data_IF_840069031665
#
_entry.id   IF_840069031665
#
_cell.length_a   1.000
_cell.length_b   1.000
_cell.length_c   1.000
_cell.angle_alpha   90.00
_cell.angle_beta   90.00
_cell.angle_gamma   90.00
#
_symmetry.space_group_name_H-M   'P 1'
#
loop_
_entity.id
_entity.type
_entity.pdbx_description
1 polymer ?
#
# COMPACT_ATOMS: atom_id res chain seq x y z
N UNK A 1 -23.40 -1.04 -10.17
CA UNK A 1 -21.82 0.29 -10.31
C UNK A 1 -20.86 -0.90 -10.80
N UNK A 2 -20.34 -0.35 -11.27
CA UNK A 2 -18.83 -0.43 -12.18
C UNK A 2 -17.54 -0.09 -11.51
N UNK A 3 -16.76 -0.75 -10.84
CA UNK A 3 -15.91 -0.72 -10.40
C UNK A 3 -14.35 -0.57 -11.21
N UNK A 4 -13.84 0.38 -11.69
CA UNK A 4 -12.45 0.74 -13.05
C UNK A 4 -11.42 0.28 -11.62
N UNK A 5 -10.40 -0.43 -12.20
CA UNK A 5 -9.35 -1.05 -11.80
C UNK A 5 -7.99 -0.71 -12.60
N UNK A 6 -7.51 0.42 -12.46
CA UNK A 6 -5.93 0.43 -13.35
C UNK A 6 -4.69 -0.60 -12.67
N UNK A 7 -4.46 -1.41 -13.79
CA UNK A 7 -3.18 -2.65 -13.27
C UNK A 7 -2.44 -2.63 -14.46
N UNK A 8 -1.10 -2.45 -14.29
CA UNK A 8 -0.10 -2.90 -15.15
C UNK A 8 -0.31 -3.86 -16.16
N UNK A 9 -0.47 -3.71 -17.68
CA UNK A 9 -0.55 -4.62 -18.67
C UNK A 9 0.13 -5.59 -18.52
N UNK A 10 1.68 -5.94 -18.05
CA UNK A 10 2.62 -6.60 -17.42
C UNK A 10 2.77 -7.26 -16.12
N UNK A 11 2.85 -8.08 -15.92
CA UNK A 11 3.46 -9.07 -14.60
C UNK A 11 5.07 -8.27 -13.96
N UNK A 12 4.69 -8.20 -12.87
CA UNK A 12 6.33 -7.98 -12.05
C UNK A 12 6.65 -9.10 -11.87
N UNK A 13 8.37 -9.02 -11.50
CA UNK A 13 8.73 -10.28 -10.95
C UNK A 13 8.81 -11.00 -10.40
N UNK A 14 7.64 -11.10 -9.72
CA UNK A 14 6.56 -11.98 -8.77
C UNK A 14 5.49 -12.50 -9.40
N UNK A 15 4.93 -12.23 -10.47
CA UNK A 15 3.69 -12.63 -11.69
C UNK A 15 3.07 -11.95 -11.28
N UNK A 16 2.68 -10.68 -10.90
CA UNK A 16 1.20 -10.04 -10.42
C UNK A 16 1.52 -8.85 -11.51
N UNK A 17 -0.15 -8.42 -11.64
CA UNK A 17 -0.22 -7.06 -12.54
C UNK A 17 -0.87 -6.33 -11.33
N UNK A 18 0.42 -5.36 -10.74
CA UNK A 18 0.10 -4.31 -10.32
C UNK A 18 -0.70 -3.32 -10.19
N UNK A 19 -1.43 -2.74 -9.69
CA UNK A 19 -1.65 -1.12 -9.27
C UNK A 19 -1.33 -0.39 -9.47
N UNK A 20 -1.16 0.96 -9.85
CA UNK A 20 -0.60 2.41 -10.25
C UNK A 20 0.62 2.46 -8.98
N UNK A 21 0.52 1.99 -7.90
CA UNK A 21 1.57 2.48 -6.75
C UNK A 21 2.55 1.72 -6.85
N UNK A 22 2.12 0.51 -7.41
CA UNK A 22 3.26 -0.95 -7.82
C UNK A 22 4.00 -0.43 -8.37
N UNK A 23 3.54 -0.13 -9.68
CA UNK A 23 4.09 0.18 -11.14
C UNK A 23 4.75 0.99 -10.66
N UNK A 24 4.48 2.72 -10.02
CA UNK A 24 5.13 3.61 -9.99
C UNK A 24 6.84 3.08 -9.11
N UNK A 25 6.37 2.40 -7.82
CA UNK A 25 7.37 1.64 -7.50
C UNK A 25 8.56 1.31 -8.29
N UNK A 26 7.77 0.42 -9.21
CA UNK A 26 8.52 -0.52 -10.05
C UNK A 26 9.41 0.31 -10.86
N UNK A 27 9.06 1.42 -11.77
CA UNK A 27 9.79 2.68 -12.32
C UNK A 27 10.82 3.06 -11.47
N UNK A 28 10.33 3.45 -10.94
CA UNK A 28 11.47 4.57 -9.64
C UNK A 28 12.90 3.39 -9.28
N UNK A 29 12.28 2.01 -8.96
CA UNK A 29 13.74 1.05 -8.49
C UNK A 29 14.50 0.77 -9.92
N UNK A 30 13.70 0.39 -11.30
CA UNK A 30 14.09 0.19 -12.36
C UNK A 30 14.90 1.40 -12.97
N UNK A 31 14.84 2.58 -12.12
CA UNK A 31 15.48 4.09 -12.74
C UNK A 31 14.98 4.22 -13.94
N UNK A 32 13.77 4.05 -14.50
CA UNK A 32 13.03 4.42 -15.45
C UNK A 32 12.08 5.28 -15.55
N UNK A 33 11.66 5.66 -14.59
CA UNK A 33 10.59 6.82 -14.16
C UNK A 33 11.08 8.23 -14.81
N UNK A 34 10.36 9.25 -15.47
CA UNK A 34 11.00 9.89 -15.63
C UNK A 34 11.45 10.87 -14.73
N UNK A 35 12.46 11.77 -14.99
CA UNK A 35 12.76 12.33 -13.78
C UNK A 35 11.87 13.89 -12.78
N UNK A 36 10.90 14.27 -14.46
CA UNK A 36 9.48 15.27 -13.91
C UNK A 36 8.81 14.26 -13.11
N UNK A 37 8.00 13.38 -12.96
CA UNK A 37 7.34 11.99 -12.13
C UNK A 37 8.15 11.96 -11.34
N UNK A 38 9.53 11.55 -11.21
CA UNK A 38 10.67 11.33 -10.16
C UNK A 38 10.28 12.67 -9.04
N UNK A 39 10.09 13.73 -9.52
CA UNK A 39 10.27 14.86 -8.75
C UNK A 39 9.14 15.32 -8.25
N UNK A 40 8.21 14.81 -8.45
CA UNK A 40 6.64 14.78 -7.87
C UNK A 40 6.38 13.75 -7.11
N UNK A 41 6.82 12.33 -7.08
CA UNK A 41 6.77 11.02 -6.77
C UNK A 41 7.58 11.10 -5.41
N UNK A 42 8.55 11.32 -4.93
CA UNK A 42 9.47 11.33 -4.08
C UNK A 42 8.78 12.48 -2.79
N UNK A 43 8.39 13.93 -3.13
CA UNK A 43 8.09 14.23 -1.89
C UNK A 43 6.23 14.01 -1.40
N UNK A 44 5.57 13.78 -2.82
CA UNK A 44 4.64 13.29 -2.14
C UNK A 44 4.31 12.08 -1.54
N UNK A 45 5.44 10.77 -1.62
CA UNK A 45 5.87 9.54 -0.74
C UNK A 45 5.98 10.28 0.61
N UNK A 46 7.29 10.74 0.85
CA UNK A 46 7.54 11.60 1.80
C UNK A 46 6.58 12.43 2.75
N UNK A 47 5.68 12.83 2.24
CA UNK A 47 4.33 13.41 2.65
C UNK A 47 3.92 12.35 3.35
N UNK A 48 2.90 11.20 2.53
CA UNK A 48 2.47 9.64 3.07
C UNK A 48 3.06 9.52 4.22
N UNK A 49 4.47 8.83 4.13
CA UNK A 49 5.10 8.19 4.99
C UNK A 49 5.28 9.14 6.43
N UNK A 50 5.22 10.45 6.39
CA UNK A 50 5.11 11.59 7.15
C UNK A 50 3.46 11.33 8.03
N UNK A 51 2.78 11.63 7.57
CA UNK A 51 1.27 11.77 7.50
C UNK A 51 0.56 10.47 8.16
N UNK A 52 1.35 9.50 7.82
CA UNK A 52 0.79 7.78 8.27
C UNK A 52 2.05 6.86 8.79
N UNK A 53 2.05 6.63 9.92
CA UNK A 53 3.17 5.89 10.64
C UNK A 53 2.74 4.53 9.91
N UNK A 54 3.43 3.93 9.92
CA UNK A 54 3.59 2.38 8.87
C UNK A 54 3.45 1.19 10.06
N UNK A 55 2.27 0.88 9.77
CA UNK A 55 1.61 -0.10 11.43
C UNK A 55 2.11 -1.23 10.80
N UNK A 56 3.25 -1.45 9.90
CA UNK A 56 4.37 -2.38 10.20
C UNK A 56 5.43 -2.23 11.05
N UNK A 57 5.74 -1.06 11.15
CA UNK A 57 6.78 -1.01 12.21
C UNK A 57 6.23 -1.55 13.91
N UNK A 58 5.04 -1.02 14.32
CA UNK A 58 4.15 -1.63 15.01
C UNK A 58 3.68 -2.66 15.21
N UNK A 59 3.48 -3.61 14.17
CA UNK A 59 3.47 -5.18 13.83
C UNK A 59 3.87 -5.19 12.67
N UNK A 60 4.75 -5.95 12.94
CA UNK A 60 6.05 -6.57 11.81
C UNK A 60 5.09 -7.76 11.17
N UNK A 61 4.13 -8.55 11.95
CA UNK A 61 3.30 -9.82 11.67
C UNK A 61 2.66 -9.51 10.24
N UNK A 62 2.20 -8.28 10.75
CA UNK A 62 0.71 -7.52 9.23
C UNK A 62 0.66 -7.86 8.60
N UNK A 63 2.13 -7.81 7.43
CA UNK A 63 2.38 -7.71 6.44
C UNK A 63 3.23 -9.40 5.79
N UNK A 64 3.39 -10.33 7.40
CA UNK A 64 3.47 -11.47 6.97
C UNK A 64 2.75 -12.39 5.82
N UNK A 65 3.60 -12.72 4.64
CA UNK A 65 3.30 -13.09 3.67
C UNK A 65 3.23 -14.68 3.48
N UNK A 66 3.44 -15.29 4.51
CA UNK A 66 2.68 -16.94 5.04
C UNK A 66 1.40 -16.80 5.03
N UNK A 67 1.03 -16.22 6.35
CA UNK A 67 -0.15 -15.44 7.00
C UNK A 67 -1.28 -15.14 5.91
N UNK A 68 -0.63 -14.06 4.86
CA UNK A 68 -0.72 -13.01 3.73
C UNK A 68 -0.32 -13.17 2.39
N UNK A 69 -0.77 -14.53 1.73
CA UNK A 69 0.11 -15.09 0.15
C UNK A 69 -0.54 -14.02 -0.64
N UNK A 70 -1.93 -13.09 -0.65
CA UNK A 70 -1.89 -12.14 -2.09
C UNK A 70 -1.87 -10.84 -1.56
N UNK A 71 -2.48 -10.37 -0.08
CA UNK A 71 -2.85 -9.47 0.22
C UNK A 71 -3.59 -9.10 -1.01
N UNK A 72 -4.97 -9.71 -0.58
CA UNK A 72 -6.54 -9.13 -0.94
C UNK A 72 -6.79 -8.47 0.09
N UNK A 73 -6.92 -7.20 -0.10
CA UNK A 73 -7.74 -6.72 1.09
C UNK A 73 -9.28 -7.32 0.89
N UNK A 74 -9.63 -7.54 2.51
CA UNK A 74 -11.02 -7.60 2.50
C UNK A 74 -11.35 -6.54 3.64
N UNK A 75 -12.57 -5.34 2.91
CA UNK A 75 -12.98 -4.82 3.94
C UNK A 75 -13.76 -5.49 5.19
N UNK A 76 -13.46 -5.13 6.32
CA UNK A 76 -13.85 -5.87 7.41
C UNK A 76 -14.18 -4.95 8.35
N UNK A 77 -15.79 -5.51 8.45
CA UNK A 77 -16.43 -4.55 9.33
C UNK A 77 -16.73 -5.12 10.51
N UNK A 78 -16.24 -4.61 11.83
CA UNK A 78 -16.49 -4.86 12.88
C UNK A 78 -17.45 -3.75 13.84
N UNK A 79 -18.31 -4.03 14.78
CA UNK A 79 -18.71 -2.98 16.11
C UNK A 79 -17.50 -3.52 17.23
N UNK A 80 -16.71 -4.34 17.25
CA UNK A 80 -15.52 -4.54 18.29
C UNK A 80 -14.43 -4.33 17.40
N UNK A 81 -13.71 -3.35 17.65
CA UNK A 81 -12.82 -3.32 16.38
C UNK A 81 -11.30 -4.35 16.51
N UNK A 82 -11.28 -4.73 18.32
CA UNK A 82 -9.97 -4.70 18.64
C UNK A 82 -9.25 -3.78 19.27
N UNK A 83 -7.43 -3.80 19.75
CA UNK A 83 -6.82 -2.74 19.66
C UNK A 83 -6.73 -2.01 18.84
N UNK A 84 -6.74 -0.68 19.24
CA UNK A 84 -5.97 0.57 17.92
C UNK A 84 -4.77 0.43 17.93
N UNK A 85 -4.19 0.25 16.97
CA UNK A 85 -3.21 0.20 16.41
C UNK A 85 -2.27 1.80 16.24
N UNK A 86 -3.28 2.51 15.71
CA UNK A 86 -2.89 4.04 15.32
C UNK A 86 -4.72 4.08 14.61
N UNK A 87 -4.94 5.52 14.86
CA UNK A 87 -6.21 6.27 14.57
C UNK A 87 -5.86 7.38 14.02
N UNK A 88 -6.20 8.19 12.65
CA UNK A 88 -6.23 9.76 12.57
C UNK A 88 -7.51 10.23 11.47
N UNK A 89 -7.54 10.95 11.24
CA UNK A 89 -8.28 11.56 10.32
C UNK A 89 -8.59 11.08 9.30
N UNK A 90 -8.31 9.96 8.90
CA UNK A 90 -8.36 9.41 7.70
C UNK A 90 -8.50 7.78 7.41
N UNK A 91 -8.12 7.14 8.93
CA UNK A 91 -7.78 6.40 8.93
C UNK A 91 -7.73 5.14 10.41
N UNK A 92 -8.02 3.84 10.48
CA UNK A 92 -8.04 3.83 11.71
C UNK A 92 -7.20 1.70 11.24
N UNK A 93 -6.22 1.44 12.30
CA UNK A 93 -5.72 0.54 12.11
C UNK A 93 -5.78 -0.61 13.18
N UNK A 94 -6.62 -1.47 13.33
CA UNK A 94 -6.93 -2.56 14.53
C UNK A 94 -6.11 -3.51 14.42
N UNK A 95 -6.11 -4.24 15.51
CA UNK A 95 -5.58 -5.43 15.81
C UNK A 95 -6.66 -6.61 16.69
N UNK A 96 -6.69 -7.76 16.22
CA UNK A 96 -7.87 -8.74 16.70
C UNK A 96 -7.08 -8.99 17.72
#
# INVERSE_FOLDING_TARGET
MTFLRYESPTPNARGFHVGIFGLANGLVREATLSPEDRAWWRPSNDWFDAAYPDPGKTDPTLFDRSAHPRVAWDERRSAAPGAVLSEDQVQIVVAT
#
